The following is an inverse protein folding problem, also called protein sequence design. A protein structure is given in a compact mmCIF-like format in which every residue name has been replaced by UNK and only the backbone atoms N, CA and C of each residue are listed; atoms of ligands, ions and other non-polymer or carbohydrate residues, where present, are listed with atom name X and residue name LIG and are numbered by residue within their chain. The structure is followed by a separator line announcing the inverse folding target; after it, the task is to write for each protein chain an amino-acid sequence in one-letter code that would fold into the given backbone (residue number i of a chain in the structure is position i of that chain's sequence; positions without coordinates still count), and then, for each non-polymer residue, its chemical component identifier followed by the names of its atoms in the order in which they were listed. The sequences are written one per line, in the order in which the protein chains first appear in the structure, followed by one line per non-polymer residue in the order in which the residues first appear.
data_IF_995204020583
#
_entry.id   IF_995204020583
#
_cell.length_a   1.000
_cell.length_b   1.000
_cell.length_c   1.000
_cell.angle_alpha   90.00
_cell.angle_beta   90.00
_cell.angle_gamma   90.00
#
_symmetry.space_group_name_H-M   'P 1'
#
loop_
_entity.id
_entity.type
_entity.pdbx_description
1 polymer ?
#
# COMPACT_ATOMS: atom_id res chain seq x y z
N UNK A 1 -19.42 1.85 -14.35
CA UNK A 1 -18.24 1.45 -15.11
C UNK A 1 -17.11 1.64 -14.44
N UNK A 2 -16.35 0.35 -14.70
CA UNK A 2 -15.06 -0.04 -13.64
C UNK A 2 -13.91 1.41 -14.15
N UNK A 3 -13.55 1.92 -13.64
CA UNK A 3 -12.35 2.92 -13.71
C UNK A 3 -10.95 1.90 -14.03
N UNK A 4 -10.55 2.09 -15.28
CA UNK A 4 -9.54 1.37 -15.50
C UNK A 4 -8.38 1.15 -15.04
N UNK A 5 -8.49 3.38 -15.06
CA UNK A 5 -6.85 3.84 -13.92
C UNK A 5 -6.74 3.67 -12.62
N UNK A 6 -7.52 3.24 -11.70
CA UNK A 6 -8.02 2.83 -10.59
C UNK A 6 -7.78 1.36 -10.39
N UNK A 7 -7.79 0.66 -11.09
CA UNK A 7 -7.46 -1.17 -11.52
C UNK A 7 -5.85 -0.74 -11.73
N UNK A 8 -5.27 -0.14 -12.25
CA UNK A 8 -4.07 -0.16 -13.08
C UNK A 8 -3.19 0.56 -11.72
N UNK A 9 -3.51 1.33 -10.85
CA UNK A 9 -2.85 1.77 -9.43
C UNK A 9 -3.17 0.84 -8.94
N UNK A 10 -4.31 0.15 -8.45
CA UNK A 10 -4.48 -0.83 -7.29
C UNK A 10 -3.25 -1.88 -7.46
N UNK A 11 -3.32 -2.55 -8.87
CA UNK A 11 -2.54 -3.41 -9.42
C UNK A 11 -0.75 -3.33 -9.43
N UNK A 12 -0.15 -1.40 -9.68
CA UNK A 12 0.87 -1.36 -9.18
C UNK A 12 0.95 -1.20 -7.55
N UNK A 13 0.21 -1.06 -6.56
CA UNK A 13 0.52 -1.12 -5.08
C UNK A 13 0.46 -2.71 -5.00
N UNK A 14 -0.11 -3.45 -6.05
CA UNK A 14 0.20 -5.36 -5.74
C UNK A 14 2.22 -5.43 -5.78
N UNK A 15 2.49 -4.65 -6.91
CA UNK A 15 3.77 -4.87 -7.46
C UNK A 15 4.81 -3.91 -6.28
N UNK A 16 4.39 -3.50 -5.90
CA UNK A 16 5.13 -2.23 -5.05
C UNK A 16 5.44 -3.25 -3.82
N UNK A 17 4.37 -3.43 -3.15
CA UNK A 17 4.51 -3.97 -1.81
C UNK A 17 5.01 -5.16 -1.97
N UNK A 18 4.89 -5.80 -3.87
CA UNK A 18 5.88 -7.22 -3.30
C UNK A 18 7.62 -7.00 -3.51
N UNK A 19 7.74 -5.92 -3.49
CA UNK A 19 8.90 -5.59 -3.58
C UNK A 19 9.61 -4.63 -2.29
N UNK A 20 7.89 -3.80 -1.54
CA UNK A 20 8.83 -3.83 -0.26
C UNK A 20 8.94 -4.92 1.02
N UNK A 21 8.32 -6.04 0.77
CA UNK A 21 8.09 -7.65 1.06
C UNK A 21 9.77 -7.80 0.70
N UNK A 22 10.27 -7.99 -0.61
CA UNK A 22 11.48 -8.62 -0.73
C UNK A 22 12.63 -7.97 0.55
N UNK A 23 11.85 -6.65 -0.06
CA UNK A 23 13.22 -5.40 0.87
C UNK A 23 13.28 -5.45 2.37
N UNK A 24 12.42 -5.71 3.29
CA UNK A 24 12.82 -6.44 4.34
C UNK A 24 13.01 -7.81 4.38
N UNK A 25 12.64 -8.90 3.82
CA UNK A 25 13.41 -9.76 3.22
C UNK A 25 15.11 -9.68 3.33
N UNK A 26 15.08 -8.86 2.42
CA UNK A 26 16.99 -8.45 1.87
C UNK A 26 17.68 -8.53 2.96
N UNK A 27 17.06 -7.34 4.03
CA UNK A 27 17.42 -6.13 4.95
C UNK A 27 17.65 -7.15 6.44
N UNK A 28 17.16 -8.34 5.84
CA UNK A 28 17.17 -9.65 7.63
C UNK A 28 16.02 -9.37 8.58
N UNK A 29 14.86 -8.46 8.42
CA UNK A 29 13.86 -8.24 8.92
C UNK A 29 13.09 -9.73 9.44
N UNK A 30 13.38 -10.93 8.62
CA UNK A 30 12.84 -12.11 8.26
C UNK A 30 14.04 -13.02 7.95
N UNK A 31 14.19 -13.46 8.97
CA UNK A 31 15.38 -14.49 9.06
C UNK A 31 15.11 -16.26 8.71
N UNK A 32 15.30 -17.21 8.21
CA UNK A 32 15.73 -17.91 7.63
C UNK A 32 16.30 -19.06 8.91
N UNK A 33 16.11 -19.85 9.55
CA UNK A 33 14.59 -20.84 9.65
C UNK A 33 13.49 -19.67 10.38
N UNK A 34 12.27 -19.91 10.12
CA UNK A 34 10.94 -18.75 10.90
C UNK A 34 11.43 -19.47 12.23
N UNK A 35 11.62 -17.74 12.57
CA UNK A 35 11.52 -18.06 14.58
C UNK A 35 9.89 -17.06 14.73
N UNK A 36 9.57 -17.44 15.90
CA UNK A 36 8.02 -16.91 16.76
C UNK A 36 8.45 -15.18 16.09
N UNK A 37 9.66 -14.53 16.24
CA UNK A 37 9.90 -13.10 16.15
C UNK A 37 9.15 -12.72 14.76
N UNK A 38 9.16 -13.83 13.61
CA UNK A 38 8.87 -13.64 12.54
C UNK A 38 7.41 -13.31 11.90
N UNK A 39 6.67 -13.80 13.11
CA UNK A 39 5.15 -13.90 12.97
C UNK A 39 4.54 -12.61 13.02
N UNK A 40 4.54 -11.20 13.55
CA UNK A 40 3.80 -10.02 13.28
C UNK A 40 3.76 -9.88 11.56
N UNK A 41 5.71 -9.63 11.76
CA UNK A 41 5.86 -9.65 10.22
C UNK A 41 4.83 -10.24 9.08
N UNK A 42 4.86 -11.34 8.93
CA UNK A 42 4.52 -12.60 8.18
C UNK A 42 2.32 -12.34 8.22
N UNK A 43 2.06 -12.10 9.49
CA UNK A 43 0.63 -11.67 9.36
C UNK A 43 -0.18 -10.64 8.83
N UNK A 44 1.16 -9.31 9.23
CA UNK A 44 0.76 -8.23 8.51
C UNK A 44 0.83 -8.19 7.02
N UNK A 45 1.98 -8.84 6.65
CA UNK A 45 1.59 -9.13 4.97
C UNK A 45 0.50 -9.68 4.73
N UNK A 46 0.89 -11.18 5.01
CA UNK A 46 -0.53 -11.80 4.58
C UNK A 46 -1.85 -10.48 4.77
N UNK A 47 -2.78 -9.75 5.49
CA UNK A 47 -3.25 -8.87 5.80
C UNK A 47 -3.48 -7.90 4.61
N UNK A 48 -2.22 -7.59 4.75
CA UNK A 48 -2.25 -6.14 3.62
C UNK A 48 -2.00 -7.22 1.86
N UNK A 49 -1.75 -8.33 2.37
CA UNK A 49 -1.59 -8.92 0.26
C UNK A 49 -3.50 -9.37 0.35
N UNK A 50 -3.83 -10.01 1.53
CA UNK A 50 -5.21 -10.06 1.18
C UNK A 50 -6.28 -8.72 1.06
N UNK A 51 -6.34 -7.64 1.96
CA UNK A 51 -6.72 -6.72 1.80
C UNK A 51 -6.84 -6.02 -0.23
N UNK A 52 -5.60 -6.21 -0.36
CA UNK A 52 -5.29 -5.75 -1.81
C UNK A 52 -5.66 -6.28 -2.73
N UNK A 53 -5.59 -7.53 -2.40
CA UNK A 53 -6.16 -8.83 -3.41
C UNK A 53 -8.02 -8.55 -3.25
N UNK A 54 -8.44 -9.14 -2.17
CA UNK A 54 -10.01 -8.67 -1.93
C UNK A 54 -10.61 -7.40 -2.13
N UNK A 55 -9.90 -6.56 -2.14
CA UNK A 55 -9.76 -5.03 -2.89
C UNK A 55 -9.73 -4.88 -4.11
N UNK A 56 -9.20 -5.32 -4.71
CA UNK A 56 -9.10 -5.56 -5.99
C UNK A 56 -10.53 -6.32 -7.03
N UNK A 57 -10.69 -7.88 -6.64
CA UNK A 57 -11.56 -8.66 -6.70
C UNK A 57 -13.14 -8.18 -6.45
N UNK A 58 -13.60 -7.22 -5.57
CA UNK A 58 -14.56 -6.42 -4.90
C UNK A 58 -14.41 -5.34 -5.96
N UNK A 59 -14.06 -4.82 -6.03
CA UNK A 59 -14.00 -3.47 -7.04
C UNK A 59 -14.19 -4.10 -8.48
N UNK A 60 -13.39 -5.11 -8.84
CA UNK A 60 -13.46 -5.75 -10.07
C UNK A 60 -14.82 -6.33 -10.93
N UNK A 61 -15.54 -7.03 -9.34
CA UNK A 61 -16.86 -7.55 -9.88
C UNK A 61 -17.75 -6.19 -9.38
N UNK A 62 -17.51 -5.29 -9.24
CA UNK A 62 -18.85 -4.33 -8.89
C UNK A 62 -19.26 -4.70 -7.58
N UNK A 63 -18.81 -5.06 -6.56
CA UNK A 63 -19.34 -5.60 -5.57
C UNK A 63 -19.02 -4.29 -4.40
N UNK A 64 -17.79 -3.48 -4.70
CA UNK A 64 -17.47 -2.24 -3.48
C UNK A 64 -17.57 -0.88 -4.58
N UNK A 65 -17.75 0.12 -4.34
CA UNK A 65 -17.45 1.23 -5.18
C UNK A 65 -16.11 1.87 -4.66
N UNK A 66 -15.53 3.12 -5.40
CA UNK A 66 -14.45 3.90 -5.04
C UNK A 66 -13.70 4.15 -3.75
N UNK A 67 -15.02 4.56 -3.42
CA UNK A 67 -15.31 4.72 -2.06
C UNK A 67 -14.17 3.60 -0.96
N UNK A 68 -14.52 2.64 -1.17
CA UNK A 68 -13.75 1.27 -0.07
C UNK A 68 -12.12 1.73 -0.44
N UNK A 69 -11.67 2.16 -2.07
CA UNK A 69 -10.72 1.42 -2.43
C UNK A 69 -9.68 3.14 -1.65
N UNK A 70 -10.21 4.10 -1.57
CA UNK A 70 -9.88 5.29 -1.34
C UNK A 70 -9.56 5.27 0.28
N UNK A 71 -10.94 4.29 1.03
CA UNK A 71 -10.33 4.52 2.54
C UNK A 71 -9.14 3.59 2.83
N UNK A 72 -9.18 2.64 1.98
CA UNK A 72 -8.48 1.07 2.10
C UNK A 72 -6.66 1.87 2.35
N UNK A 73 -6.38 2.59 0.93
CA UNK A 73 -5.73 3.33 0.85
C UNK A 73 -5.19 4.77 1.30
N UNK A 74 -5.99 4.98 1.93
CA UNK A 74 -5.54 6.03 2.88
C UNK A 74 -4.63 5.30 3.96
N UNK A 75 -5.84 4.25 5.08
CA UNK A 75 -5.18 3.41 6.03
C UNK A 75 -4.16 3.08 5.29
N UNK A 76 -4.06 2.30 4.58
CA UNK A 76 -2.59 2.03 4.00
C UNK A 76 -1.24 2.93 4.14
N UNK A 77 -1.89 4.20 3.81
CA UNK A 77 -0.75 5.39 3.81
C UNK A 77 -0.37 5.85 4.94
N UNK A 78 -1.62 5.59 6.14
CA UNK A 78 -1.56 5.86 7.22
C UNK A 78 -0.84 4.98 8.30
N UNK A 79 -0.70 3.61 7.99
CA UNK A 79 -0.26 2.98 8.87
C UNK A 79 1.27 2.75 8.05
N UNK A 80 1.89 3.11 7.17
CA UNK A 80 2.99 2.75 6.14
C UNK A 80 3.69 3.94 6.72
N UNK A 81 3.47 5.13 7.00
CA UNK A 81 3.77 6.44 7.00
C UNK A 81 4.50 5.93 8.96
N UNK A 82 3.35 5.51 9.73
CA UNK A 82 3.97 5.15 10.96
C UNK A 82 5.12 4.46 11.16
N UNK A 83 5.14 2.83 10.17
CA UNK A 83 6.09 2.23 10.90
C UNK A 83 6.92 2.82 10.04
N UNK A 84 7.31 3.16 9.04
CA UNK A 84 8.96 3.86 8.50
C UNK A 84 9.41 5.50 8.52
N UNK A 85 8.18 6.39 8.80
CA UNK A 85 8.23 7.66 9.11
C UNK A 85 8.01 8.52 10.21
N UNK A 86 7.09 7.96 11.19
CA UNK A 86 7.49 8.36 12.36
C UNK A 86 8.05 8.33 13.14
N UNK A 87 8.01 9.29 14.34
CA UNK A 87 9.36 9.51 15.49
C UNK A 87 9.27 8.41 16.22
N UNK A 88 8.25 7.61 16.11
CA UNK A 88 8.29 6.40 17.01
C UNK A 88 8.40 5.09 16.44
N UNK A 89 8.56 5.02 14.84
CA UNK A 89 9.28 3.82 14.35
C UNK A 89 10.44 3.18 14.94
N UNK A 90 10.45 1.70 14.74
CA UNK A 90 11.72 1.06 14.84
C UNK A 90 12.65 1.12 13.36
N UNK A 91 11.64 1.25 12.15
CA UNK A 91 12.25 1.31 10.98
C UNK A 91 12.25 2.75 9.99
N UNK A 92 13.15 3.44 10.75
CA UNK A 92 13.22 5.03 10.38
C UNK A 92 14.19 4.82 9.10
N UNK A 93 13.73 5.81 7.99
CA UNK A 93 14.49 5.32 6.58
C UNK A 93 16.03 5.10 6.62
N UNK A 94 16.59 6.06 7.56
CA UNK A 94 17.64 5.98 7.87
C UNK A 94 18.51 4.24 8.28
N UNK A 95 17.24 3.74 8.89
CA UNK A 95 17.86 2.31 8.95
C UNK A 95 17.80 1.77 7.90
N UNK A 96 16.76 2.15 6.20
CA UNK A 96 16.61 1.40 4.88
C UNK A 96 18.34 1.70 4.69
N UNK A 97 18.57 2.92 4.16
CA UNK A 97 19.65 3.40 4.05
C UNK A 97 20.88 2.78 4.18
N UNK A 98 21.34 2.41 5.92
CA UNK A 98 22.35 1.81 6.20
C UNK A 98 22.08 0.25 6.25
N UNK A 99 20.97 -0.46 6.32
CA UNK A 99 21.02 -1.80 5.77
C UNK A 99 22.03 -2.66 4.67
N UNK A 100 21.87 -1.88 3.98
CA UNK A 100 22.84 -2.54 2.75
C UNK A 100 23.79 -1.98 2.86
N UNK A 101 24.90 -3.02 2.49
CA UNK A 101 26.28 -2.52 1.78
C UNK A 101 26.54 -1.64 0.82
N UNK A 102 25.47 -1.51 0.16
CA UNK A 102 25.54 -0.60 -0.83
C UNK A 102 24.56 0.57 -0.83
N UNK A 103 25.55 1.89 -0.80
CA UNK A 103 24.55 2.92 -1.10
C UNK A 103 23.43 3.55 -2.16
N UNK A 104 23.79 2.85 -3.09
CA UNK A 104 23.08 2.74 -4.01
C UNK A 104 21.55 1.52 -4.04
N UNK A 105 21.61 0.64 -2.84
CA UNK A 105 20.72 -0.27 -2.89
C UNK A 105 20.00 0.37 -1.88
N UNK A 106 20.53 0.87 -0.62
CA UNK A 106 19.56 1.86 0.01
C UNK A 106 18.92 2.77 -0.44
N UNK A 107 19.30 3.99 -1.40
CA UNK A 107 19.00 4.74 -1.76
C UNK A 107 17.41 3.99 -2.73
N UNK A 108 17.89 2.97 -3.43
CA UNK A 108 16.50 2.34 -4.08
C UNK A 108 15.46 1.69 -3.20
N UNK A 109 16.03 1.34 -2.59
CA UNK A 109 15.10 0.40 -1.74
C UNK A 109 14.17 1.64 -1.11
N UNK A 110 14.78 3.04 -0.44
CA UNK A 110 13.84 3.94 0.32
C UNK A 110 13.23 4.45 -1.09
N UNK A 111 13.87 4.81 -2.00
CA UNK A 111 12.81 5.40 -3.22
C UNK A 111 11.88 4.67 -3.35
N UNK A 112 11.63 3.02 -3.56
CA UNK A 112 10.55 2.09 -3.50
C UNK A 112 9.37 2.14 -2.53
N UNK A 113 10.12 2.37 -1.46
CA UNK A 113 8.98 2.67 -0.41
C UNK A 113 8.31 4.19 -0.44
N UNK A 114 8.95 4.83 -1.12
CA UNK A 114 8.67 6.09 -1.20
C UNK A 114 7.39 6.56 -2.31
N UNK A 115 7.71 5.29 -3.17
CA UNK A 115 6.64 5.09 -4.31
C UNK A 115 5.96 4.43 -4.00
N UNK A 116 5.89 3.91 -2.98
CA UNK A 116 4.63 2.62 -2.70
C UNK A 116 3.72 3.91 -1.78
N UNK A 117 4.22 4.97 -1.48
CA UNK A 117 3.75 5.76 -0.35
C UNK A 117 2.70 6.83 -0.82
N UNK A 118 3.43 6.58 -2.03
CA UNK A 118 2.91 8.35 -3.04
C UNK A 118 2.15 7.81 -3.85
N UNK A 119 1.70 6.08 -4.02
CA UNK A 119 1.12 5.59 -5.22
C UNK A 119 -0.50 5.27 -4.17
N UNK A 120 -0.46 4.74 -2.88
CA UNK A 120 -1.28 5.13 -1.89
C UNK A 120 -1.81 6.38 -1.94
N UNK A 121 -1.23 7.09 -1.52
CA UNK A 121 -1.89 8.45 -1.28
C UNK A 121 -3.12 9.34 -2.77
N UNK A 122 -1.71 8.48 -3.83
CA UNK A 122 -2.89 9.20 -5.30
C UNK A 122 -4.09 8.14 -5.42
N UNK A 123 -3.77 7.17 -5.41
CA UNK A 123 -5.11 5.85 -5.24
C UNK A 123 -6.22 6.80 -3.93
N UNK A 124 -5.77 7.02 -2.62
CA UNK A 124 -6.97 7.23 -2.06
C UNK A 124 -7.75 8.95 -2.65
N UNK A 125 -6.68 9.51 -2.61
CA UNK A 125 -7.40 11.13 -3.96
C UNK A 125 -7.69 10.67 -4.76
N UNK A 126 -7.49 9.86 -5.75
CA UNK A 126 -8.19 9.90 -7.30
C UNK A 126 -9.41 8.84 -6.50
N UNK A 127 -9.47 8.20 -6.18
CA UNK A 127 -10.69 6.87 -5.81
C UNK A 127 -11.95 7.71 -4.54
N UNK A 128 -11.77 8.90 -4.00
CA UNK A 128 -12.01 9.26 -3.27
C UNK A 128 -13.12 10.56 -4.10
N UNK A 129 -12.02 11.31 -5.21
CA UNK A 129 -12.43 12.22 -6.27
C UNK A 129 -13.77 11.43 -7.19
N UNK A 130 -13.28 10.46 -8.07
CA UNK A 130 -14.46 9.75 -8.65
C UNK A 130 -15.97 9.32 -7.70
N UNK A 131 -15.54 8.91 -6.48
CA UNK A 131 -16.72 8.75 -5.59
C UNK A 131 -17.43 10.00 -5.03
N UNK A 132 -16.84 11.02 -4.91
CA UNK A 132 -17.62 12.76 -4.64
C UNK A 132 -18.45 12.72 -6.23
N UNK A 133 -17.80 12.33 -7.67
CA UNK A 133 -18.50 12.55 -8.68
C UNK A 133 -19.34 12.07 -8.66
N UNK A 134 -19.83 10.71 -8.21
CA UNK A 134 -20.64 9.47 -8.29
C UNK A 134 -22.14 10.07 -7.27
N UNK A 135 -21.76 10.39 -6.35
CA UNK A 135 -22.48 10.92 -5.75
C UNK A 135 -23.28 12.26 -5.98
N UNK A 136 -22.73 13.15 -6.53
CA UNK A 136 -23.20 14.18 -6.63
C UNK A 136 -24.56 14.21 -8.30
N UNK A 137 -23.86 13.16 -9.30
CA UNK A 137 -24.87 12.76 -10.20
C UNK A 137 -25.53 12.26 -10.08
N UNK A 138 -25.87 11.17 -8.69
CA UNK A 138 -26.60 10.74 -8.55
C UNK A 138 -27.71 11.83 -7.49
N UNK A 139 -27.26 12.88 -6.59
CA UNK A 139 -28.49 13.76 -6.44
C UNK A 139 -28.86 14.64 -7.38
N UNK A 140 -28.23 15.19 -8.48
CA UNK A 140 -28.92 15.51 -9.52
C UNK A 140 -30.27 15.06 -10.04
N UNK A 141 -30.26 13.97 -10.16
CA UNK A 141 -31.87 12.84 -11.33
C UNK A 141 -32.79 13.65 -9.99
N UNK A 142 -33.54 14.20 -10.86
CA UNK A 142 -35.23 14.57 -10.19
C UNK A 142 -35.99 13.16 -10.09
N UNK A 143 -36.41 13.00 -8.99
CA UNK A 143 -37.68 12.31 -8.22
C UNK A 143 -38.42 11.84 -8.95
#
# INVERSE_FOLDING_TARGET
MRDQKLVALVILIAVLNVGHTIDHIARGDVQWPLTIDAVPFIAVSAIIYALIGLGLYLYWTVRVGPRFLAIAAGLGAAFGWFGHFSPFTDQPPQHILHAYRSVAAGWLALGWLIALMLTLIVIAIYAGKLWLTQRQAEADVPS
#
